data_IF_466040028947
#
_entry.id   IF_466040028947
#
_cell.length_a   1.000
_cell.length_b   1.000
_cell.length_c   1.000
_cell.angle_alpha   90.00
_cell.angle_beta   90.00
_cell.angle_gamma   90.00
#
_symmetry.space_group_name_H-M   'P 1'
#
loop_
_entity.id
_entity.type
_entity.pdbx_description
1 polymer ?
#
# COMPACT_ATOMS: atom_id res chain seq x y z
N UNK A 1 -22.33 -0.31 -6.48
CA UNK A 1 -21.88 0.64 -6.66
C UNK A 1 -22.05 1.50 -5.42
N UNK A 2 -21.06 1.65 -4.31
CA UNK A 2 -21.04 1.94 -3.06
C UNK A 2 -21.62 3.60 -3.42
N UNK A 3 -22.15 3.49 -2.24
CA UNK A 3 -22.99 5.19 -1.85
C UNK A 3 -21.73 6.04 -1.58
N UNK A 4 -20.78 5.73 -1.33
CA UNK A 4 -19.36 6.67 -0.93
C UNK A 4 -18.65 6.79 -2.10
N UNK A 5 -18.53 5.99 -3.47
CA UNK A 5 -17.98 6.12 -4.08
C UNK A 5 -18.69 7.33 -5.17
N UNK A 6 -20.03 7.32 -5.42
CA UNK A 6 -21.06 8.56 -5.77
C UNK A 6 -20.78 10.04 -5.00
N UNK A 7 -20.35 10.24 -4.05
CA UNK A 7 -20.36 10.90 -3.27
C UNK A 7 -18.54 11.43 -3.55
N UNK A 8 -17.57 10.73 -3.71
CA UNK A 8 -16.53 10.98 -3.61
C UNK A 8 -16.40 11.82 -5.53
N UNK A 9 -17.30 11.34 -6.24
CA UNK A 9 -16.87 12.27 -7.63
C UNK A 9 -18.02 13.74 -7.58
N UNK A 10 -18.61 13.67 -6.31
CA UNK A 10 -18.91 15.29 -5.53
C UNK A 10 -17.87 15.99 -5.20
N UNK A 11 -16.46 15.88 -4.71
CA UNK A 11 -15.97 16.26 -4.57
C UNK A 11 -14.20 16.62 -5.13
N UNK A 12 -13.60 17.64 -4.54
CA UNK A 12 -12.60 18.11 -5.74
C UNK A 12 -11.44 17.14 -4.87
N UNK A 13 -11.64 17.69 -3.98
CA UNK A 13 -9.97 16.89 -3.11
C UNK A 13 -10.18 16.01 -1.78
N UNK A 14 -9.78 16.16 -0.78
CA UNK A 14 -9.68 14.65 0.13
C UNK A 14 -10.26 15.72 1.30
N UNK A 15 -9.93 17.07 1.50
CA UNK A 15 -10.39 17.93 2.69
C UNK A 15 -12.21 17.85 2.31
N UNK A 16 -12.68 17.82 0.92
CA UNK A 16 -14.08 17.82 0.92
C UNK A 16 -14.85 16.67 1.66
N UNK A 17 -13.92 15.50 1.51
CA UNK A 17 -14.45 13.96 2.47
C UNK A 17 -13.82 13.92 3.77
N UNK A 18 -12.89 14.85 3.88
CA UNK A 18 -13.03 15.08 5.72
C UNK A 18 -14.29 16.40 6.34
N UNK A 19 -14.61 17.23 5.24
CA UNK A 19 -15.92 18.20 6.20
C UNK A 19 -16.80 16.90 5.95
N UNK A 20 -17.24 16.24 4.79
CA UNK A 20 -18.31 15.29 4.99
C UNK A 20 -18.29 14.59 5.98
N UNK A 21 -16.98 13.98 6.15
CA UNK A 21 -17.36 12.82 7.08
C UNK A 21 -17.56 13.07 8.54
N UNK A 22 -16.86 14.35 9.31
CA UNK A 22 -17.32 15.37 10.02
C UNK A 22 -19.03 15.27 10.08
N UNK A 23 -19.58 15.94 9.10
CA UNK A 23 -20.57 15.90 9.53
C UNK A 23 -21.64 14.63 9.26
N UNK A 24 -21.26 13.96 8.19
CA UNK A 24 -22.06 12.36 7.92
C UNK A 24 -21.50 11.42 8.95
N UNK A 25 -20.80 11.68 9.83
CA UNK A 25 -20.26 10.71 10.36
C UNK A 25 -20.23 9.37 9.82
N UNK A 26 -19.36 9.42 8.72
CA UNK A 26 -18.98 8.43 7.93
C UNK A 26 -18.47 7.11 8.52
N UNK A 27 -18.27 5.85 8.31
CA UNK A 27 -17.53 4.71 8.63
C UNK A 27 -16.36 5.03 8.39
N UNK A 28 -15.00 4.74 9.07
CA UNK A 28 -13.75 4.49 8.36
C UNK A 28 -13.48 3.58 6.87
N UNK A 29 -14.36 2.93 6.69
CA UNK A 29 -14.38 2.17 5.47
C UNK A 29 -14.63 3.40 4.73
N UNK A 30 -15.93 4.03 4.69
CA UNK A 30 -16.41 5.07 3.71
C UNK A 30 -15.31 6.33 3.79
N UNK A 31 -14.97 6.26 4.30
CA UNK A 31 -14.31 7.91 4.75
C UNK A 31 -12.88 7.22 3.86
N UNK A 32 -12.22 6.27 3.81
CA UNK A 32 -11.13 5.81 3.40
C UNK A 32 -11.41 5.75 1.58
N UNK A 33 -12.35 5.12 1.71
CA UNK A 33 -12.75 4.82 0.49
C UNK A 33 -13.06 6.19 -0.81
N UNK A 34 -14.05 7.16 -0.13
CA UNK A 34 -13.98 8.29 -0.59
C UNK A 34 -12.70 9.09 -0.45
N UNK A 35 -11.65 9.42 -0.02
CA UNK A 35 -10.38 9.38 -0.07
C UNK A 35 -9.28 9.14 -1.15
N UNK A 36 -9.75 7.40 -1.09
CA UNK A 36 -9.14 6.85 -2.51
C UNK A 36 -9.34 7.36 -3.43
N UNK A 37 -11.05 7.47 -3.59
CA UNK A 37 -11.53 7.47 -5.49
C UNK A 37 -11.30 8.94 -5.60
N UNK A 38 -10.90 9.90 -4.90
CA UNK A 38 -10.50 11.22 -4.96
C UNK A 38 -9.05 11.86 -5.35
N UNK A 39 -8.62 10.99 -4.09
CA UNK A 39 -7.03 11.34 -4.71
C UNK A 39 -6.59 10.31 -6.02
N UNK A 40 -7.37 9.56 -6.74
CA UNK A 40 -6.63 8.43 -7.52
C UNK A 40 -7.67 8.76 -8.99
N UNK A 41 -8.83 9.09 -9.14
CA UNK A 41 -9.80 9.25 -10.27
C UNK A 41 -8.49 10.37 -11.37
N UNK A 42 -8.14 10.76 -11.27
CA UNK A 42 -7.48 11.73 -12.43
C UNK A 42 -6.21 10.35 -13.06
N UNK A 43 -5.51 9.89 -12.45
CA UNK A 43 -4.64 8.50 -12.55
C UNK A 43 -4.81 7.46 -13.37
N UNK A 44 -6.42 7.50 -12.75
CA UNK A 44 -7.08 5.99 -13.18
C UNK A 44 -7.45 6.31 -14.56
N UNK A 45 -8.31 7.94 -14.53
CA UNK A 45 -8.92 8.22 -16.50
C UNK A 45 -7.61 7.95 -17.31
N UNK A 46 -6.26 8.54 -16.67
CA UNK A 46 -5.51 8.92 -17.76
C UNK A 46 -4.96 6.61 -17.83
N UNK A 47 -4.98 6.61 -17.09
CA UNK A 47 -4.65 5.28 -16.82
C UNK A 47 -5.36 4.08 -17.78
N UNK A 48 -6.82 4.26 -17.71
CA UNK A 48 -7.87 3.64 -18.45
C UNK A 48 -7.99 3.95 -19.99
N UNK A 49 -7.55 5.46 -20.44
CA UNK A 49 -7.44 5.80 -21.83
C UNK A 49 -6.18 5.29 -22.35
N UNK A 50 -5.30 4.93 -21.57
CA UNK A 50 -4.44 4.44 -22.44
C UNK A 50 -4.19 2.98 -21.87
N UNK A 51 -5.40 2.37 -21.88
CA UNK A 51 -5.29 0.37 -21.63
C UNK A 51 -4.43 0.32 -20.65
N UNK A 52 -3.70 1.22 -20.09
CA UNK A 52 -2.79 0.48 -19.07
C UNK A 52 -3.74 0.01 -17.85
N UNK A 53 -3.62 -1.44 -18.13
CA UNK A 53 -4.18 -2.76 -16.95
C UNK A 53 -2.89 -2.70 -15.73
N UNK A 54 -1.70 -2.57 -16.16
CA UNK A 54 -1.00 -2.92 -15.05
C UNK A 54 -0.92 -1.61 -14.00
N UNK A 55 -1.64 -0.47 -14.35
CA UNK A 55 -1.14 0.39 -13.36
C UNK A 55 -2.22 0.18 -12.30
N UNK A 56 -3.31 -0.48 -12.32
CA UNK A 56 -4.58 -0.78 -12.06
C UNK A 56 -4.20 -2.24 -10.91
N UNK A 57 -3.17 -2.72 -11.82
CA UNK A 57 -2.78 -4.71 -10.73
C UNK A 57 -1.99 -3.60 -9.58
N UNK A 58 -0.83 -3.15 -10.05
CA UNK A 58 -0.10 -2.27 -9.41
C UNK A 58 -0.44 -1.30 -8.26
N UNK A 59 -1.72 -1.23 -8.03
CA UNK A 59 -2.68 -0.24 -7.51
C UNK A 59 -3.00 -1.73 -6.40
N UNK A 60 -3.68 -2.09 -6.84
CA UNK A 60 -4.00 -3.50 -6.00
C UNK A 60 -2.83 -3.85 -5.00
N UNK A 61 -1.67 -4.04 -6.14
CA UNK A 61 -0.57 -4.54 -5.28
C UNK A 61 0.11 -4.15 -4.02
N UNK A 62 0.56 -2.78 -4.81
CA UNK A 62 0.61 -1.80 -3.62
C UNK A 62 0.65 -1.77 -2.59
N UNK A 63 -0.94 -1.89 -2.18
CA UNK A 63 -2.10 -1.45 -0.81
C UNK A 63 -2.28 -2.63 -0.22
N UNK A 64 -2.05 -4.19 -0.99
CA UNK A 64 -2.63 -5.32 -0.25
C UNK A 64 -1.47 -6.08 0.34
N UNK A 65 -0.03 -5.87 -0.57
CA UNK A 65 1.29 -6.85 -0.51
C UNK A 65 2.33 -6.19 0.36
N UNK A 66 2.38 -5.09 -0.60
CA UNK A 66 3.49 -4.17 0.32
C UNK A 66 4.13 -4.28 1.51
N UNK A 67 5.64 -4.63 1.56
CA UNK A 67 5.95 -4.72 2.95
C UNK A 67 6.21 -3.33 4.01
N UNK A 68 4.89 -4.00 5.12
CA UNK A 68 4.86 -3.02 6.15
C UNK A 68 4.08 -1.80 6.12
N UNK A 69 2.49 -2.61 5.46
CA UNK A 69 1.33 -1.94 5.17
C UNK A 69 0.83 -3.01 6.54
N UNK A 70 0.10 -2.06 7.25
CA UNK A 70 -1.03 -2.94 8.21
C UNK A 70 -2.09 -3.27 7.01
N UNK A 71 -2.61 -4.80 7.26
CA UNK A 71 -3.48 -5.42 6.53
C UNK A 71 -4.68 -4.29 6.83
N UNK A 72 -5.00 -3.98 5.73
CA UNK A 72 -6.55 -3.25 5.27
C UNK A 72 -7.64 -3.86 5.91
N UNK A 73 -8.61 -3.38 6.47
CA UNK A 73 -9.81 -4.34 6.87
C UNK A 73 -10.59 -4.44 5.37
N UNK A 74 -10.55 -3.79 4.65
CA UNK A 74 -10.90 -3.90 2.84
C UNK A 74 -10.30 -4.48 2.56
N UNK A 75 -10.44 -5.25 1.19
CA UNK A 75 -9.53 -5.88 0.49
C UNK A 75 -9.49 -4.25 -0.64
N UNK A 76 -8.28 -4.55 -1.48
CA UNK A 76 -7.71 -3.34 -2.13
C UNK A 76 -8.47 -3.62 -3.54
N UNK A 77 -8.34 -5.17 -3.97
CA UNK A 77 -9.45 -5.23 -5.12
C UNK A 77 -10.40 -4.24 -4.97
N UNK A 78 -11.29 -4.67 -4.37
CA UNK A 78 -13.08 -4.18 -4.47
C UNK A 78 -12.83 -2.72 -4.05
N UNK A 79 -11.43 -2.06 -3.82
CA UNK A 79 -11.60 -0.25 -3.75
C UNK A 79 -11.41 -0.19 -5.06
N UNK A 80 -10.30 -0.70 -5.57
CA UNK A 80 -9.63 -0.75 -7.13
C UNK A 80 -10.69 -0.53 -7.98
N UNK A 81 -11.99 -1.67 -8.16
CA UNK A 81 -12.79 -1.29 -8.70
C UNK A 81 -14.08 -0.75 -8.26
N UNK A 82 -14.26 -0.52 -7.10
CA UNK A 82 -14.95 1.48 -7.17
C UNK A 82 -14.35 2.28 -7.41
N UNK A 83 -12.77 2.17 -7.88
CA UNK A 83 -12.38 3.34 -8.84
C UNK A 83 -12.57 3.43 -10.28
N UNK A 84 -12.13 2.20 -10.35
CA UNK A 84 -12.85 1.53 -12.23
C UNK A 84 -13.91 1.93 -12.22
N UNK A 85 -15.01 1.46 -11.37
CA UNK A 85 -16.55 2.02 -12.09
C UNK A 85 -16.54 3.65 -11.80
N UNK A 86 -15.67 4.32 -10.35
CA UNK A 86 -16.19 5.41 -10.47
C UNK A 86 -15.55 6.85 -11.83
N UNK A 87 -14.40 5.87 -12.33
CA UNK A 87 -13.96 6.30 -13.85
C UNK A 87 -15.23 6.09 -15.42
N UNK A 88 -15.77 5.23 -15.11
CA UNK A 88 -16.59 4.92 -16.09
C UNK A 88 -15.91 3.45 -16.65
N UNK A 89 -14.97 2.54 -16.33
CA UNK A 89 -14.29 1.83 -16.47
C UNK A 89 -15.74 0.64 -17.13
N UNK A 90 -15.77 -0.16 -18.75
CA UNK A 90 -16.63 -1.13 -19.04
C UNK A 90 -16.55 -2.06 -18.18
N UNK A 91 -18.03 -3.18 -18.15
CA UNK A 91 -18.04 -4.16 -17.32
C UNK A 91 -16.97 -5.37 -17.93
N UNK A 92 -16.66 -5.33 -18.53
CA UNK A 92 -15.48 -5.94 -19.28
C UNK A 92 -14.35 -5.93 -18.63
N UNK A 93 -13.53 -4.93 -18.59
CA UNK A 93 -12.48 -4.06 -17.72
C UNK A 93 -13.11 -4.45 -16.15
N UNK A 94 -13.85 -4.00 -16.02
CA UNK A 94 -13.94 -4.62 -14.41
C UNK A 94 -14.24 -6.34 -13.85
N UNK A 95 -14.53 -6.92 -15.07
CA UNK A 95 -14.74 -8.40 -14.62
C UNK A 95 -12.97 -8.66 -14.86
N UNK A 96 -12.48 -7.75 -15.43
CA UNK A 96 -10.59 -8.62 -15.94
C UNK A 96 -9.97 -8.04 -14.31
N UNK A 97 -10.37 -7.27 -13.94
CA UNK A 97 -9.68 -6.69 -12.68
C UNK A 97 -10.03 -7.98 -11.16
N UNK A 98 -11.54 -8.36 -11.56
CA UNK A 98 -11.97 -9.05 -10.32
C UNK A 98 -11.61 -10.56 -10.28
N UNK A 99 -11.74 -11.18 -11.92
CA UNK A 99 -11.04 -12.34 -11.89
C UNK A 99 -9.42 -12.69 -11.74
N UNK A 100 -8.16 -11.62 -11.75
CA UNK A 100 -7.64 -11.39 -11.85
C UNK A 100 -6.64 -11.91 -10.28
N UNK A 101 -5.81 -13.28 -10.25
CA UNK A 101 -5.26 -13.73 -9.63
C UNK A 101 -4.27 -13.08 -8.53
N UNK A 102 -4.77 -12.33 -7.42
CA UNK A 102 -3.81 -11.62 -6.78
C UNK A 102 -2.34 -12.35 -6.59
N UNK A 103 -1.35 -11.60 -7.02
CA UNK A 103 0.19 -12.88 -6.81
C UNK A 103 0.13 -12.44 -5.02
N UNK A 104 0.94 -13.35 -5.14
CA UNK A 104 1.81 -13.63 -3.79
C UNK A 104 3.39 -13.15 -3.70
N UNK A 105 3.63 -12.31 -2.38
CA UNK A 105 4.84 -11.72 -2.82
C UNK A 105 5.88 -13.22 -1.74
N UNK A 106 6.88 -13.40 -2.70
CA UNK A 106 7.40 -14.79 -2.31
C UNK A 106 8.51 -15.31 -1.05
N UNK A 107 8.65 -13.49 -0.41
CA UNK A 107 9.81 -13.54 0.05
C UNK A 107 9.35 -13.06 1.88
N UNK A 108 9.44 -13.89 2.62
CA UNK A 108 9.35 -13.09 4.43
C UNK A 108 10.78 -12.96 4.98
N UNK A 109 10.43 -12.42 6.14
CA UNK A 109 11.62 -11.74 6.87
C UNK A 109 12.67 -12.62 7.45
N UNK A 110 11.98 -14.18 7.40
CA UNK A 110 12.81 -15.62 8.32
C UNK A 110 13.57 -15.63 6.90
N UNK A 111 13.08 -15.54 5.41
CA UNK A 111 14.28 -15.91 4.32
C UNK A 111 15.41 -15.23 4.06
N UNK A 112 14.86 -14.09 4.29
CA UNK A 112 16.06 -12.61 4.18
C UNK A 112 17.39 -13.16 5.40
N UNK A 113 16.96 -13.63 6.82
CA UNK A 113 17.67 -13.72 7.74
C UNK A 113 18.73 -14.86 7.09
N UNK A 114 18.03 -15.86 6.58
CA UNK A 114 18.50 -17.22 5.83
C UNK A 114 19.90 -16.33 5.14
N UNK A 115 19.54 -15.39 4.16
CA UNK A 115 20.39 -14.94 3.27
C UNK A 115 21.17 -13.95 3.83
N UNK A 116 21.64 -13.83 5.36
CA UNK A 116 22.72 -13.28 5.77
C UNK A 116 21.73 -11.47 6.20
N UNK A 117 20.78 -10.97 5.81
CA UNK A 117 20.65 -9.78 5.94
C UNK A 117 20.01 -9.42 7.47
N UNK A 118 21.33 -8.81 8.56
CA UNK A 118 20.94 -8.39 9.65
C UNK A 118 19.27 -8.24 10.03
N UNK A 119 18.62 -8.56 11.21
CA UNK A 119 17.48 -8.24 11.71
C UNK A 119 17.65 -6.48 11.53
N UNK A 120 16.04 -5.78 12.08
CA UNK A 120 16.23 -4.44 12.83
C UNK A 120 16.13 -3.74 10.94
N UNK A 121 16.02 -2.17 10.98
CA UNK A 121 15.35 -1.62 9.66
C UNK A 121 16.22 -2.00 8.51
N UNK A 122 17.91 -2.54 8.03
CA UNK A 122 17.85 -2.77 7.04
C UNK A 122 16.90 -3.72 6.21
N UNK A 123 16.21 -4.66 7.71
CA UNK A 123 14.80 -5.66 6.69
C UNK A 123 13.89 -5.41 6.02
N UNK A 124 13.46 -3.81 6.63
CA UNK A 124 12.27 -3.69 6.27
C UNK A 124 12.78 -3.53 4.11
N UNK A 125 13.95 -2.06 4.93
CA UNK A 125 14.29 -1.57 3.13
C UNK A 125 14.13 -2.48 2.02
N UNK A 126 15.44 -3.48 2.35
CA UNK A 126 15.55 -4.78 1.76
C UNK A 126 14.30 -5.59 1.08
N UNK A 127 13.16 -5.95 2.25
CA UNK A 127 12.02 -6.25 1.64
C UNK A 127 10.92 -5.44 0.66
N UNK A 128 11.32 -4.22 0.92
CA UNK A 128 10.90 -2.89 0.04
C UNK A 128 11.57 -3.04 -1.19
N UNK A 129 12.90 -3.12 -1.31
CA UNK A 129 13.58 -3.21 -2.52
C UNK A 129 13.29 -4.51 -3.53
N UNK A 130 13.28 -5.97 -2.54
CA UNK A 130 13.22 -7.17 -3.03
C UNK A 130 11.39 -6.84 -3.84
N UNK A 131 10.51 -5.98 -2.93
CA UNK A 131 8.96 -6.13 -3.57
C UNK A 131 8.76 -5.18 -4.43
N UNK A 132 9.85 -3.64 -5.12
CA UNK A 132 10.00 -3.51 -6.11
C UNK A 132 10.17 -4.39 -7.59
N UNK A 133 11.39 -4.82 -7.21
CA UNK A 133 11.96 -5.88 -8.60
C UNK A 133 10.92 -6.58 -8.85
N UNK A 134 10.29 -7.31 -7.80
CA UNK A 134 9.49 -8.34 -8.33
C UNK A 134 8.03 -7.45 -9.03
N UNK A 135 7.48 -6.51 -8.57
CA UNK A 135 6.88 -5.71 -8.78
C UNK A 135 7.17 -4.99 -10.51
N UNK A 136 8.68 -5.09 -10.87
CA UNK A 136 8.48 -4.73 -11.88
C UNK A 136 9.32 -5.92 -13.10
N UNK A 137 9.45 -7.07 -12.35
CA UNK A 137 9.30 -8.48 -13.26
C UNK A 137 7.71 -8.73 -13.54
N UNK A 138 7.19 -7.91 -13.48
CA UNK A 138 5.36 -8.11 -13.14
C UNK A 138 5.12 -9.60 -12.43
N UNK A 139 5.68 -9.34 -11.08
CA UNK A 139 5.18 -10.78 -10.13
C UNK A 139 6.24 -12.01 -10.62
N UNK A 140 6.53 -11.92 -11.25
CA UNK A 140 7.49 -13.37 -12.01
C UNK A 140 8.52 -13.89 -11.25
N UNK A 141 9.28 -12.88 -10.82
CA UNK A 141 10.89 -13.33 -9.82
C UNK A 141 10.24 -14.10 -8.80
N UNK A 142 11.18 -15.37 -8.87
CA UNK A 142 10.77 -16.35 -8.06
C UNK A 142 11.76 -16.28 -6.64
N UNK A 143 11.34 -16.76 -5.38
CA UNK A 143 11.94 -16.80 -4.15
C UNK A 143 13.75 -16.29 -4.49
N UNK A 144 14.17 -17.66 -5.00
CA UNK A 144 15.44 -17.79 -5.43
C UNK A 144 15.88 -16.70 -6.21
N UNK A 145 15.72 -16.24 -7.23
CA UNK A 145 15.68 -14.92 -7.92
C UNK A 145 15.42 -13.92 -7.10
N UNK A 146 14.77 -13.52 -6.09
CA UNK A 146 14.98 -12.48 -5.52
C UNK A 146 16.02 -12.50 -4.36
N UNK A 147 15.99 -13.54 -3.85
CA UNK A 147 17.28 -13.61 -2.66
C UNK A 147 18.17 -13.16 -3.04
N UNK A 148 18.76 -13.52 -4.62
CA UNK A 148 20.15 -13.23 -5.07
C UNK A 148 20.47 -11.54 -5.02
N UNK A 149 19.26 -10.35 -4.67
CA UNK A 149 19.17 -9.33 -5.11
C UNK A 149 19.35 -9.04 -3.33
N UNK A 150 19.33 -9.85 -2.31
CA UNK A 150 18.95 -9.33 -0.94
C UNK A 150 20.35 -8.56 -0.18
N UNK A 151 21.44 -8.51 -1.16
CA UNK A 151 22.66 -7.60 -0.70
C UNK A 151 23.42 -6.89 -1.39
N UNK A 152 22.59 -6.42 -2.50
CA UNK A 152 22.65 -5.44 -3.18
C UNK A 152 22.85 -3.94 -2.84
N UNK A 153 24.03 -3.48 -3.32
CA UNK A 153 24.66 -2.55 -2.57
C UNK A 153 23.96 -1.25 -3.19
N UNK A 154 23.02 -1.40 -3.99
CA UNK A 154 21.87 -0.03 -3.74
C UNK A 154 20.85 -0.27 -2.85
N UNK A 155 20.65 -0.96 -2.03
CA UNK A 155 19.69 -1.17 -0.75
C UNK A 155 20.22 -0.19 0.11
N UNK A 156 19.82 1.14 0.30
CA UNK A 156 20.07 1.91 1.39
C UNK A 156 20.28 1.72 2.75
N UNK A 157 21.09 1.99 3.21
CA UNK A 157 21.60 2.16 4.57
C UNK A 157 20.50 2.51 5.86
N UNK A 158 20.33 1.93 6.38
CA UNK A 158 19.12 2.33 7.82
C UNK A 158 19.52 3.60 8.66
N UNK A 159 19.00 4.79 8.47
CA UNK A 159 19.57 6.20 9.63
C UNK A 159 19.58 5.64 10.42
N UNK A 160 20.98 6.19 10.71
CA UNK A 160 21.91 5.95 12.14
C UNK A 160 20.47 6.66 13.28
N UNK A 161 20.51 5.39 14.33
CA UNK A 161 19.79 5.39 15.32
C UNK A 161 19.63 6.67 16.17
N UNK A 162 18.42 7.63 16.10
CA UNK A 162 18.20 8.76 16.91
C UNK A 162 18.14 8.26 18.12
N UNK A 163 19.44 8.27 19.07
CA UNK A 163 19.62 8.22 20.17
C UNK A 163 18.52 9.08 21.03
N UNK A 164 17.52 7.68 21.78
CA UNK A 164 16.31 8.55 22.68
C UNK A 164 16.97 8.77 23.52
N UNK A 165 16.49 9.86 24.00
CA UNK A 165 17.14 10.40 25.23
C UNK A 165 16.85 9.80 26.30
N UNK A 166 17.18 9.19 27.07
CA UNK A 166 17.35 8.24 28.15
C UNK A 166 16.08 9.13 29.19
N UNK A 167 14.96 8.70 29.26
CA UNK A 167 13.81 9.33 29.97
C UNK A 167 14.50 8.52 31.51
N UNK A 168 15.13 10.29 32.17
CA UNK A 168 15.35 10.03 32.96
C UNK A 168 14.31 9.77 34.36
N UNK A 169 14.36 8.44 35.06
CA UNK A 169 13.48 8.00 35.97
C UNK A 169 13.76 9.25 37.15
N UNK A 170 12.25 9.91 37.17
CA UNK A 170 12.51 10.56 38.82
C UNK A 170 12.20 9.61 39.81
N UNK A 171 13.35 9.54 40.24
CA UNK A 171 13.83 9.85 41.69
C UNK A 171 12.96 10.66 42.49
N UNK A 172 11.62 9.82 42.90
CA UNK A 172 10.94 10.23 43.97
C UNK A 172 11.91 9.94 44.85
N UNK A 173 12.42 11.09 45.93
CA UNK A 173 12.91 11.13 47.10
C UNK A 173 12.10 10.54 47.84
N UNK A 174 13.15 9.35 48.49
CA UNK A 174 13.03 9.11 50.14
C UNK A 174 12.93 10.12 51.17
N UNK A 175 12.82 10.68 52.27
CA UNK A 175 13.00 11.63 53.20
C UNK A 175 12.07 13.08 52.87
N UNK A 176 11.33 13.42 53.66
CA UNK A 176 11.21 13.06 55.20
C UNK A 176 9.86 13.40 55.65
#
# INVERSE_FOLDING_TARGET
LEPMTMIALLCENHLDIERFHKKAKLSNVEKFLGEFVVCNRKAAEEALSCGNVNWWKDMVVDKEISPGHDQMKMSSLWMVTQLARATCASQEFITLLEEWPIPVFPIKGLDLMSAGVKSGPKMRLTLSYLFDLWKKSRYKMNKEELLSHALDDVIPDPPSPRKMAKKRRAENSVNK
#
